data_IF_272746224487
#
_entry.id   IF_272746224487
#
_cell.length_a   1.000
_cell.length_b   1.000
_cell.length_c   1.000
_cell.angle_alpha   90.00
_cell.angle_beta   90.00
_cell.angle_gamma   90.00
#
_symmetry.space_group_name_H-M   'P 1'
#
loop_
_entity.id
_entity.type
_entity.pdbx_description
1 polymer ?
#
# COMPACT_ATOMS: atom_id res chain seq x y z
N UNK A 1 16.00 2.64 -5.60
CA UNK A 1 14.96 1.92 -4.26
C UNK A 1 14.28 2.83 -3.66
N UNK A 2 12.91 2.21 -3.11
CA UNK A 2 12.35 3.17 -2.02
C UNK A 2 13.14 3.61 -0.56
N UNK A 3 12.73 4.42 0.02
CA UNK A 3 13.77 4.62 0.70
C UNK A 3 12.66 4.25 2.39
N UNK A 4 11.71 3.80 1.72
CA UNK A 4 9.87 3.77 2.32
C UNK A 4 9.99 1.91 2.74
N UNK A 5 9.54 1.21 3.26
CA UNK A 5 8.67 -0.46 3.18
C UNK A 5 7.04 -0.61 3.73
N UNK A 6 6.56 -1.56 3.22
CA UNK A 6 5.60 -1.81 3.81
C UNK A 6 5.29 -3.18 4.23
N UNK A 7 4.65 -3.93 5.47
CA UNK A 7 5.17 -4.90 6.21
C UNK A 7 3.45 -5.39 5.13
N UNK A 8 4.36 -7.07 4.67
CA UNK A 8 3.42 -7.97 3.97
C UNK A 8 1.86 -7.83 4.32
N UNK A 9 1.67 -7.81 6.47
CA UNK A 9 0.04 -7.90 6.54
C UNK A 9 -0.10 -7.12 6.21
N UNK A 10 0.21 -5.33 6.03
CA UNK A 10 -0.56 -4.38 5.84
C UNK A 10 -1.25 -4.71 4.34
N UNK A 11 -0.40 -4.81 3.41
CA UNK A 11 -0.71 -5.10 2.12
C UNK A 11 -1.78 -6.45 2.24
N UNK A 12 -1.78 -7.71 2.69
CA UNK A 12 -2.67 -8.75 2.82
C UNK A 12 -4.12 -8.17 3.45
N UNK A 13 -3.81 -7.38 4.23
CA UNK A 13 -5.14 -6.79 4.62
C UNK A 13 -5.64 -6.54 3.65
N UNK A 14 -5.07 -5.31 3.11
CA UNK A 14 -5.98 -4.14 2.38
C UNK A 14 -6.52 -4.97 0.98
N UNK A 15 -5.33 -6.15 0.22
CA UNK A 15 -6.32 -7.22 -1.01
C UNK A 15 -6.56 -8.10 -0.32
N UNK A 16 -7.21 -8.38 0.92
CA UNK A 16 -7.76 -9.42 1.57
C UNK A 16 -7.14 -11.10 1.36
N UNK A 17 -5.90 -10.90 1.62
CA UNK A 17 -5.36 -12.63 1.07
C UNK A 17 -5.34 -13.01 1.98
N UNK A 18 -5.32 -14.67 2.20
CA UNK A 18 -5.63 -15.91 2.58
C UNK A 18 -4.19 -16.38 3.16
N UNK A 19 -3.95 -16.54 3.64
CA UNK A 19 -2.25 -17.52 4.47
C UNK A 19 -2.38 -18.67 3.96
N UNK A 20 -1.78 -19.47 3.24
CA UNK A 20 -1.55 -20.59 2.80
C UNK A 20 0.17 -21.30 3.53
N UNK A 21 0.95 -20.44 3.65
CA UNK A 21 2.23 -20.38 4.55
C UNK A 21 2.57 -19.03 5.02
N UNK A 22 3.41 -19.41 5.58
CA UNK A 22 4.34 -17.58 6.22
C UNK A 22 5.48 -19.03 6.90
N UNK A 23 6.96 -18.34 6.93
CA UNK A 23 7.61 -18.78 7.63
C UNK A 23 7.68 -17.80 9.16
N UNK A 24 7.41 -16.88 9.51
CA UNK A 24 7.22 -15.76 10.72
C UNK A 24 5.49 -15.05 10.29
N UNK A 25 5.49 -13.96 11.11
CA UNK A 25 4.36 -13.05 11.19
C UNK A 25 5.06 -12.26 10.08
N UNK A 26 3.92 -11.78 9.32
CA UNK A 26 3.65 -11.00 8.01
C UNK A 26 4.34 -9.89 8.27
N UNK A 27 4.65 -9.30 9.39
CA UNK A 27 5.07 -8.31 10.43
C UNK A 27 5.84 -7.43 10.06
N UNK A 28 6.85 -8.95 10.40
CA UNK A 28 8.07 -8.40 10.09
C UNK A 28 9.01 -8.87 8.25
N UNK A 29 8.06 -8.86 7.82
CA UNK A 29 8.40 -9.07 6.04
C UNK A 29 7.73 -7.96 5.37
N UNK A 30 9.18 -7.24 5.04
CA UNK A 30 8.72 -5.76 4.46
C UNK A 30 9.35 -5.98 2.58
N UNK A 31 8.39 -5.18 2.55
CA UNK A 31 8.00 -4.98 0.68
C UNK A 31 8.77 -3.80 0.64
N UNK A 32 9.53 -3.48 -0.47
CA UNK A 32 10.49 -2.61 -0.72
C UNK A 32 9.91 -1.73 -2.19
N UNK A 33 9.28 -2.88 -2.75
CA UNK A 33 9.70 -2.74 -4.54
C UNK A 33 8.21 -2.29 -4.74
N UNK A 34 7.71 -0.96 -6.03
CA UNK A 34 6.67 -0.62 -6.00
C UNK A 34 5.51 -1.06 -7.08
N UNK A 35 6.15 -2.06 -7.50
CA UNK A 35 5.92 -2.92 -8.68
C UNK A 35 5.81 -4.88 -8.05
N UNK A 36 4.70 -5.35 -8.68
CA UNK A 36 4.78 -7.09 -8.64
C UNK A 36 4.75 -7.58 -9.74
N UNK A 37 5.00 -8.97 -9.75
CA UNK A 37 5.79 -9.56 -11.09
C UNK A 37 5.00 -10.94 -11.13
N UNK A 38 4.80 -11.32 -12.62
CA UNK A 38 4.61 -12.53 -12.93
C UNK A 38 5.38 -13.57 -13.51
N UNK A 39 5.90 -14.47 -12.93
CA UNK A 39 7.16 -15.48 -13.09
C UNK A 39 7.00 -16.54 -14.21
N UNK A 40 6.41 -16.29 -15.17
CA UNK A 40 6.08 -16.81 -16.49
C UNK A 40 7.18 -17.16 -16.97
N UNK A 41 8.14 -16.26 -17.43
CA UNK A 41 9.51 -16.53 -18.32
C UNK A 41 10.58 -17.27 -17.27
N UNK A 42 10.26 -16.78 -16.33
CA UNK A 42 10.90 -17.80 -15.01
C UNK A 42 10.98 -19.22 -15.11
N UNK A 43 9.51 -19.19 -14.96
CA UNK A 43 8.87 -21.01 -14.93
C UNK A 43 9.08 -21.69 -16.28
N UNK A 44 9.69 -20.94 -17.55
CA UNK A 44 9.77 -21.20 -18.81
C UNK A 44 11.28 -21.32 -18.82
N UNK A 45 12.18 -21.64 -17.43
CA UNK A 45 13.55 -21.64 -17.75
C UNK A 45 14.54 -20.19 -17.96
N UNK A 46 13.95 -19.08 -17.78
CA UNK A 46 14.76 -18.41 -18.20
C UNK A 46 14.99 -17.58 -16.71
N UNK A 47 16.36 -17.13 -16.55
CA UNK A 47 16.13 -16.63 -15.07
C UNK A 47 17.28 -15.26 -14.81
N UNK A 48 17.12 -14.57 -16.33
CA UNK A 48 18.30 -13.36 -16.02
C UNK A 48 17.18 -12.39 -16.07
N UNK A 49 18.08 -11.40 -15.28
CA UNK A 49 16.80 -10.35 -14.68
C UNK A 49 15.67 -10.48 -14.27
N UNK A 50 15.89 -11.37 -13.11
CA UNK A 50 14.59 -11.41 -12.30
C UNK A 50 14.92 -11.02 -10.89
N UNK A 51 13.76 -9.81 -10.65
CA UNK A 51 13.72 -9.35 -9.53
C UNK A 51 13.37 -9.84 -8.60
N UNK A 52 14.12 -10.23 -7.57
CA UNK A 52 13.30 -11.59 -6.53
C UNK A 52 13.35 -10.19 -5.16
N UNK A 53 13.14 -9.25 -5.34
CA UNK A 53 12.63 -7.95 -4.43
C UNK A 53 11.07 -7.72 -4.88
N UNK A 54 10.51 -8.42 -6.06
CA UNK A 54 8.84 -8.00 -5.86
C UNK A 54 8.24 -9.08 -5.65
N UNK A 55 7.17 -9.10 -5.27
CA UNK A 55 5.87 -10.29 -4.91
C UNK A 55 5.71 -10.69 -5.74
N UNK A 56 5.78 -12.16 -6.67
CA UNK A 56 5.51 -12.56 -7.61
C UNK A 56 3.95 -13.56 -7.53
N UNK A 57 3.36 -12.82 -8.50
CA UNK A 57 1.75 -13.32 -8.77
C UNK A 57 2.03 -14.55 -9.80
N UNK A 58 1.08 -15.53 -9.28
CA UNK A 58 1.02 -16.86 -10.23
C UNK A 58 -0.94 -16.70 -10.62
N UNK A 59 -0.61 -16.81 -11.80
CA UNK A 59 -2.18 -16.72 -12.25
C UNK A 59 -2.60 -18.26 -12.69
N UNK A 60 -3.83 -18.15 -13.96
CA UNK A 60 -4.36 -19.42 -13.90
C UNK A 60 -3.11 -19.88 -15.36
N UNK A 61 -2.59 -18.63 -15.93
CA UNK A 61 -1.25 -19.33 -17.32
C UNK A 61 -0.57 -20.20 -16.84
N UNK A 62 0.18 -19.42 -15.72
CA UNK A 62 1.51 -20.14 -14.82
C UNK A 62 1.18 -21.74 -14.03
N UNK A 63 -0.08 -21.27 -13.47
CA UNK A 63 -0.12 -23.08 -12.97
C UNK A 63 -0.83 -23.79 -14.25
N UNK A 64 -1.47 -23.72 -15.22
CA UNK A 64 -1.44 -24.02 -16.20
C UNK A 64 -0.40 -24.97 -16.82
N UNK A 65 0.68 -24.21 -16.89
CA UNK A 65 1.78 -24.38 -17.54
C UNK A 65 2.62 -25.44 -16.80
N UNK A 66 2.61 -25.07 -15.58
CA UNK A 66 3.22 -25.86 -14.41
C UNK A 66 2.55 -27.08 -14.21
N UNK A 67 1.18 -27.74 -14.71
CA UNK A 67 0.52 -28.93 -14.51
C UNK A 67 0.92 -29.44 -16.13
N UNK A 68 1.35 -28.99 -17.08
CA UNK A 68 1.68 -29.56 -18.40
C UNK A 68 3.40 -30.35 -18.33
N UNK A 69 4.38 -29.38 -17.50
CA UNK A 69 5.34 -29.67 -17.13
C UNK A 69 5.55 -31.37 -16.68
N UNK A 70 6.84 -32.33 -16.97
CA UNK A 70 6.84 -33.30 -16.23
C UNK A 70 7.41 -33.08 -14.42
N UNK A 71 7.08 -33.69 -13.64
CA UNK A 71 7.54 -33.58 -12.43
C UNK A 71 9.00 -33.33 -11.88
N UNK A 72 10.01 -33.45 -12.94
CA UNK A 72 11.47 -33.44 -12.61
C UNK A 72 11.56 -31.67 -13.08
N UNK A 73 10.90 -31.16 -14.15
CA UNK A 73 11.02 -29.83 -14.77
C UNK A 73 10.47 -29.00 -13.94
N UNK A 74 8.92 -29.46 -13.45
CA UNK A 74 8.00 -28.67 -12.88
C UNK A 74 9.12 -27.93 -11.39
N UNK A 75 9.89 -29.20 -10.58
CA UNK A 75 10.57 -28.84 -9.49
C UNK A 75 11.98 -28.54 -9.20
N UNK A 76 12.68 -28.48 -10.58
CA UNK A 76 13.42 -27.91 -10.58
C UNK A 76 13.52 -26.09 -11.26
N UNK A 77 11.96 -25.52 -11.66
CA UNK A 77 11.68 -24.55 -12.12
C UNK A 77 11.06 -23.73 -10.96
N UNK A 78 10.39 -24.30 -10.10
CA UNK A 78 9.75 -24.04 -8.81
C UNK A 78 11.05 -23.91 -7.41
N UNK A 79 11.73 -25.19 -7.61
CA UNK A 79 13.16 -24.79 -6.52
C UNK A 79 14.09 -23.66 -7.03
N UNK A 80 14.10 -22.90 -8.37
CA UNK A 80 14.49 -21.78 -8.75
C UNK A 80 14.13 -20.67 -8.26
N UNK A 81 12.81 -20.72 -8.58
CA UNK A 81 11.80 -19.91 -8.03
C UNK A 81 11.83 -19.48 -6.72
N UNK A 82 12.03 -20.43 -5.77
CA UNK A 82 12.06 -20.29 -3.96
C UNK A 82 12.95 -19.83 -3.82
N UNK A 83 14.17 -20.34 -4.50
CA UNK A 83 15.64 -20.28 -4.22
C UNK A 83 15.81 -18.42 -4.22
N UNK A 84 15.22 -17.52 -5.11
CA UNK A 84 15.24 -16.17 -5.06
C UNK A 84 14.86 -15.13 -3.58
N UNK A 85 14.16 -16.00 -3.22
CA UNK A 85 13.67 -15.64 -1.74
C UNK A 85 12.38 -14.37 -1.89
N UNK A 86 11.56 -14.61 -2.53
CA UNK A 86 10.86 -13.02 -3.06
C UNK A 86 10.49 -13.01 -1.90
N UNK A 87 9.70 -12.05 -1.90
CA UNK A 87 9.01 -11.13 -0.64
C UNK A 87 7.69 -12.29 -0.12
N UNK A 88 6.74 -12.72 -1.11
CA UNK A 88 6.16 -13.49 -1.19
C UNK A 88 5.55 -13.87 -2.64
N UNK A 89 4.85 -15.40 -2.57
CA UNK A 89 4.20 -15.49 -3.63
C UNK A 89 2.29 -15.89 -3.97
N UNK A 90 1.73 -15.16 -4.43
CA UNK A 90 0.34 -14.87 -4.49
C UNK A 90 -0.25 -16.00 -5.76
N UNK A 91 -1.32 -16.71 -5.43
CA UNK A 91 -1.82 -17.39 -5.97
C UNK A 91 -3.41 -16.66 -5.92
N UNK A 92 -3.51 -16.98 -7.18
CA UNK A 92 -4.71 -15.71 -7.84
C UNK A 92 -5.78 -17.32 -7.95
N UNK A 93 -7.51 -16.07 -7.78
CA UNK A 93 -8.82 -17.06 -8.50
C UNK A 93 -8.94 -18.16 -7.37
N UNK A 94 -8.62 -18.18 -5.78
CA UNK A 94 -8.97 -19.30 -5.50
C UNK A 94 -8.06 -20.42 -5.73
N UNK A 95 -6.69 -20.29 -6.15
CA UNK A 95 -6.51 -21.64 -6.61
C UNK A 95 -4.94 -22.21 -5.13
N UNK A 96 -5.36 -23.34 -5.07
CA UNK A 96 -4.39 -24.01 -4.58
C UNK A 96 -2.94 -24.26 -5.03
N UNK A 97 -2.00 -23.69 -3.66
CA UNK A 97 -0.95 -24.40 -3.83
C UNK A 97 -0.45 -25.69 -3.80
N UNK A 98 0.49 -26.44 -5.14
CA UNK A 98 0.80 -27.40 -5.68
C UNK A 98 1.66 -27.96 -4.03
N UNK A 99 1.53 -28.87 -3.54
CA UNK A 99 2.61 -29.90 -2.85
C UNK A 99 3.77 -29.46 -3.35
N UNK A 100 4.63 -29.32 -4.01
CA UNK A 100 6.15 -28.97 -4.34
C UNK A 100 6.12 -27.74 -4.12
N UNK A 101 5.17 -26.59 -4.32
CA UNK A 101 5.25 -24.80 -3.57
C UNK A 101 5.34 -25.31 -2.52
N UNK A 102 4.40 -25.80 -1.42
CA UNK A 102 4.43 -25.76 -0.02
C UNK A 102 5.91 -26.24 0.36
N UNK A 103 6.46 -27.15 -0.02
CA UNK A 103 7.90 -27.52 0.16
C UNK A 103 9.03 -26.64 0.14
N UNK A 104 9.02 -26.12 -1.25
CA UNK A 104 9.56 -25.07 -1.24
C UNK A 104 10.04 -23.97 -0.85
N UNK A 105 8.70 -23.41 -0.34
CA UNK A 105 8.45 -22.42 0.22
C UNK A 105 8.61 -22.89 2.17
N UNK A 106 8.66 -24.08 2.67
CA UNK A 106 9.00 -24.05 3.99
C UNK A 106 11.10 -24.29 3.69
N UNK A 107 11.47 -24.92 2.46
CA UNK A 107 12.69 -24.91 2.64
C UNK A 107 13.54 -23.64 2.18
N UNK A 108 12.80 -22.71 1.72
CA UNK A 108 13.54 -21.59 1.58
C UNK A 108 13.02 -20.13 2.06
N UNK A 109 12.05 -20.35 3.28
CA UNK A 109 11.41 -19.30 3.67
C UNK A 109 10.61 -18.84 2.96
N UNK A 110 9.96 -18.93 2.25
CA UNK A 110 9.04 -17.88 1.33
C UNK A 110 7.53 -17.87 1.89
N UNK A 111 6.49 -17.21 2.04
CA UNK A 111 5.39 -16.61 2.22
C UNK A 111 4.36 -17.26 0.82
N UNK A 112 3.81 -18.07 0.98
CA UNK A 112 2.52 -18.19 0.08
C UNK A 112 1.35 -17.79 0.56
N UNK A 113 0.97 -16.76 -0.35
CA UNK A 113 -0.29 -16.13 0.05
C UNK A 113 -1.25 -16.36 -1.20
N UNK A 114 -2.93 -16.22 -1.03
CA UNK A 114 -3.99 -16.44 -1.68
C UNK A 114 -5.00 -15.59 -2.37
N UNK A 115 -5.58 -15.53 -2.91
CA UNK A 115 -6.44 -14.47 -3.32
C UNK A 115 -7.69 -15.08 -3.98
N UNK A 116 -8.99 -15.03 -4.07
CA UNK A 116 -10.01 -15.06 -5.06
C UNK A 116 -10.38 -14.45 -6.21
N UNK A 117 -9.16 -12.95 -6.26
CA UNK A 117 -9.63 -12.40 -7.38
C UNK A 117 -8.57 -12.74 -8.27
N UNK A 118 -9.30 -11.99 -9.68
CA UNK A 118 -8.44 -12.37 -10.97
C UNK A 118 -7.14 -11.41 -10.67
N UNK A 119 -5.90 -12.28 -11.87
CA UNK A 119 -4.75 -11.91 -11.71
C UNK A 119 -4.29 -10.16 -11.99
N UNK A 120 -5.36 -9.49 -13.04
CA UNK A 120 -5.18 -8.52 -13.55
C UNK A 120 -5.30 -7.64 -12.29
N UNK A 121 -6.45 -7.96 -11.53
CA UNK A 121 -8.09 -7.28 -10.66
C UNK A 121 -6.55 -7.17 -9.26
N UNK A 122 -6.25 -8.13 -8.23
CA UNK A 122 -4.82 -8.15 -7.64
C UNK A 122 -3.90 -7.26 -7.62
N UNK A 123 -3.24 -7.33 -9.25
CA UNK A 123 -2.26 -6.74 -9.64
C UNK A 123 -2.41 -5.10 -9.53
N UNK A 124 -3.36 -4.74 -9.91
CA UNK A 124 -3.79 -3.25 -10.02
C UNK A 124 -3.97 -2.92 -8.49
N UNK A 125 -4.70 -3.60 -7.58
CA UNK A 125 -4.81 -3.61 -5.94
C UNK A 125 -3.36 -3.45 -5.33
N UNK A 126 -2.38 -4.40 -5.64
CA UNK A 126 -1.38 -4.22 -4.94
C UNK A 126 0.16 -3.31 -5.56
N UNK A 127 -0.36 -2.95 -6.86
CA UNK A 127 0.70 -2.23 -7.33
C UNK A 127 0.17 -0.74 -6.68
N UNK A 128 -1.46 -0.11 -6.63
CA UNK A 128 -1.86 1.06 -6.01
C UNK A 128 -1.01 1.47 -4.65
N UNK A 129 -1.65 -0.16 -3.64
CA UNK A 129 -0.86 0.09 -1.96
C UNK A 129 0.29 0.55 -2.50
N UNK A 130 1.32 -0.64 -3.33
CA UNK A 130 2.84 -0.03 -3.24
C UNK A 130 3.02 1.09 -3.39
N UNK A 131 2.56 1.60 -4.52
CA UNK A 131 2.68 3.09 -4.81
C UNK A 131 2.39 4.31 -3.51
N UNK A 132 1.93 3.85 -2.82
CA UNK A 132 1.03 4.82 -1.61
C UNK A 132 1.87 4.75 -1.00
N UNK A 133 2.18 3.69 -0.05
CA UNK A 133 2.95 3.06 0.86
C UNK A 133 4.18 3.48 0.35
N UNK A 134 5.05 3.11 -0.55
CA UNK A 134 6.46 3.33 -0.53
C UNK A 134 6.53 5.19 -0.96
N UNK A 135 5.79 5.74 -1.43
CA UNK A 135 5.89 7.01 -2.01
C UNK A 135 6.88 7.80 -1.49
N UNK A 136 7.36 8.88 -1.49
CA UNK A 136 8.17 10.07 -1.30
C UNK A 136 7.78 10.40 -0.86
N UNK A 137 7.71 11.17 0.65
CA UNK A 137 6.53 11.88 1.20
C UNK A 137 7.20 12.71 1.64
N UNK A 138 7.13 13.92 2.15
CA UNK A 138 7.29 15.27 3.11
C UNK A 138 6.41 15.57 4.22
N UNK A 139 7.13 16.14 5.04
CA UNK A 139 5.40 16.80 6.11
C UNK A 139 6.21 18.28 5.69
N UNK A 140 4.85 19.08 6.01
CA UNK A 140 4.59 20.60 6.17
C UNK A 140 4.01 20.95 6.45
N UNK A 141 4.59 21.90 7.69
CA UNK A 141 3.25 22.99 8.62
C UNK A 141 2.30 23.18 7.80
N UNK A 142 1.08 23.12 8.26
CA UNK A 142 0.14 24.04 7.44
C UNK A 142 -0.78 23.09 7.91
N UNK A 143 -2.58 23.50 7.22
CA UNK A 143 -3.35 22.78 7.24
C UNK A 143 -4.68 22.40 6.16
N UNK A 144 -4.34 21.10 5.91
CA UNK A 144 -4.80 20.48 4.83
C UNK A 144 -6.86 20.47 4.90
N UNK A 145 -7.44 21.07 3.68
CA UNK A 145 -8.83 21.19 4.18
C UNK A 145 -8.95 20.39 2.40
N UNK A 146 -10.50 20.11 2.22
CA UNK A 146 -11.47 19.83 1.48
C UNK A 146 -12.14 20.78 0.75
N UNK A 147 -12.49 21.59 0.24
CA UNK A 147 -13.14 22.77 -0.49
C UNK A 147 -13.91 22.24 -1.53
N UNK A 148 -14.95 22.27 -1.89
CA UNK A 148 -15.85 21.87 -2.94
C UNK A 148 -15.38 20.24 -3.46
N UNK A 149 -14.32 19.65 -2.76
CA UNK A 149 -14.02 18.56 -3.75
C UNK A 149 -12.37 18.36 -4.12
N UNK A 150 -12.36 19.67 -4.11
CA UNK A 150 -10.54 19.43 -3.97
C UNK A 150 -10.08 20.21 -2.61
N UNK A 151 -8.88 19.25 -2.82
CA UNK A 151 -8.05 19.44 -1.89
C UNK A 151 -7.18 20.92 -1.47
N UNK A 152 -6.86 21.55 -0.51
CA UNK A 152 -6.40 22.78 -0.66
C UNK A 152 -5.06 23.11 0.93
N UNK A 153 -4.08 23.41 0.57
CA UNK A 153 -3.06 23.17 1.23
C UNK A 153 -3.21 24.65 1.81
N UNK A 154 -2.94 25.10 2.59
CA UNK A 154 -3.36 26.44 3.64
C UNK A 154 -2.05 26.73 3.82
N UNK A 155 -0.80 27.55 3.97
CA UNK A 155 0.19 27.77 4.23
C UNK A 155 0.56 28.91 4.99
N UNK A 156 1.40 29.43 5.92
CA UNK A 156 1.57 30.96 6.25
C UNK A 156 2.30 30.48 7.74
N UNK A 157 2.68 31.65 8.33
CA UNK A 157 3.45 31.50 9.90
C UNK A 157 2.76 31.29 10.67
N UNK A 158 3.29 30.96 12.27
CA UNK A 158 2.28 30.13 13.29
C UNK A 158 1.46 31.76 13.59
N UNK A 159 0.08 31.80 14.03
CA UNK A 159 -0.86 32.21 14.18
C UNK A 159 -1.05 33.40 13.01
N UNK A 160 -1.28 33.42 12.17
CA UNK A 160 -2.03 34.07 10.85
C UNK A 160 -3.39 33.86 10.97
N UNK A 161 -3.91 32.60 11.31
CA UNK A 161 -5.31 32.12 11.39
C UNK A 161 -5.27 30.58 10.57
N UNK A 162 -4.72 30.21 10.05
CA UNK A 162 -5.27 28.67 9.65
C UNK A 162 -5.86 28.01 9.84
N UNK A 163 -5.57 27.52 11.20
CA UNK A 163 -6.58 26.66 12.05
C UNK A 163 -8.10 27.07 11.88
N UNK A 164 -8.44 28.52 12.32
CA UNK A 164 -9.60 29.20 12.44
C UNK A 164 -10.23 29.56 11.65
N UNK A 165 -9.23 29.45 10.14
CA UNK A 165 -10.05 29.34 8.71
C UNK A 165 -10.34 28.08 8.61
N UNK A 166 -10.11 26.87 8.56
CA UNK A 166 -10.00 25.59 8.54
C UNK A 166 -11.28 25.44 9.20
N UNK A 167 -11.58 25.77 10.59
CA UNK A 167 -12.87 25.57 11.71
C UNK A 167 -13.94 26.19 10.75
N UNK A 168 -13.67 27.44 10.24
CA UNK A 168 -14.59 28.01 9.69
C UNK A 168 -15.60 27.58 8.16
N UNK A 169 -14.50 27.17 7.44
CA UNK A 169 -14.47 26.07 6.15
C UNK A 169 -15.40 24.97 6.57
N UNK A 170 -14.94 24.56 7.64
CA UNK A 170 -15.70 23.45 8.70
C UNK A 170 -17.41 23.57 8.85
N UNK A 171 -17.28 24.46 9.37
CA UNK A 171 -18.74 24.89 10.13
C UNK A 171 -19.55 25.14 8.64
N UNK A 172 -19.26 25.61 7.30
CA UNK A 172 -19.69 25.71 6.14
C UNK A 172 -20.00 24.07 4.92
N UNK A 173 -19.63 22.68 5.90
CA UNK A 173 -19.88 21.71 5.41
C UNK A 173 -18.50 21.39 4.39
N UNK A 174 -17.31 21.96 4.31
CA UNK A 174 -15.95 21.61 4.25
C UNK A 174 -15.59 20.36 5.17
N UNK A 175 -14.29 19.71 4.72
CA UNK A 175 -13.93 18.41 5.44
C UNK A 175 -12.60 18.97 5.55
N UNK A 176 -12.07 18.55 7.16
CA UNK A 176 -10.67 19.02 7.91
C UNK A 176 -9.83 17.12 7.19
N UNK A 177 -8.63 17.80 6.63
CA UNK A 177 -7.83 16.86 6.67
C UNK A 177 -6.61 16.25 7.47
N UNK A 178 -6.15 17.45 7.66
CA UNK A 178 -4.63 17.79 8.71
C UNK A 178 -4.44 18.93 8.97
N UNK A 179 -4.41 19.43 10.10
CA UNK A 179 -3.97 20.65 10.70
C UNK A 179 -2.67 20.18 11.51
N UNK A 180 -1.86 21.46 11.64
CA UNK A 180 -0.15 21.44 11.65
C UNK A 180 0.32 21.04 11.31
N UNK A 181 0.34 19.55 10.64
CA UNK A 181 1.45 18.89 10.41
C UNK A 181 0.74 17.84 9.20
N UNK A 182 0.74 18.37 8.13
CA UNK A 182 0.92 17.64 6.80
C UNK A 182 1.66 17.04 6.06
N UNK A 183 1.47 15.21 6.22
CA UNK A 183 2.16 14.66 5.19
C UNK A 183 2.03 14.53 3.91
N UNK A 184 2.57 14.73 3.07
CA UNK A 184 2.19 14.80 1.35
C UNK A 184 3.26 13.66 1.10
N UNK A 185 2.36 13.05 0.20
CA UNK A 185 3.16 11.71 -0.31
C UNK A 185 2.96 11.61 -2.30
N UNK A 186 4.02 11.88 -2.75
CA UNK A 186 4.25 11.87 -4.29
C UNK A 186 3.80 10.08 -4.72
N UNK A 187 2.49 10.11 -4.93
CA UNK A 187 1.68 8.73 -5.51
C UNK A 187 1.74 8.28 -6.82
N UNK A 188 2.27 9.39 -8.01
CA UNK A 188 2.39 9.42 -9.15
C UNK A 188 3.27 10.76 -9.55
N UNK A 189 3.11 11.00 -10.84
CA UNK A 189 4.35 12.11 -11.09
C UNK A 189 3.33 13.15 -11.69
N UNK A 190 1.36 12.97 -11.07
CA UNK A 190 0.41 14.05 -11.29
C UNK A 190 -0.05 14.08 -9.92
N UNK A 191 0.02 13.00 -9.14
CA UNK A 191 -0.91 13.28 -7.85
C UNK A 191 -0.14 13.42 -6.53
N UNK A 192 -0.26 14.10 -5.79
CA UNK A 192 -0.11 14.30 -4.22
C UNK A 192 -1.03 14.22 -3.27
N UNK A 193 -0.92 13.40 -2.63
CA UNK A 193 -1.66 12.58 -1.46
C UNK A 193 -1.71 13.42 0.06
N UNK A 194 -1.94 14.50 0.13
CA UNK A 194 -1.73 15.14 1.70
C UNK A 194 -2.75 13.86 2.80
N UNK A 195 -2.39 13.79 3.81
CA UNK A 195 -2.58 13.43 4.96
C UNK A 195 -2.39 13.81 6.47
N UNK A 196 -2.81 13.48 7.49
CA UNK A 196 -2.86 13.82 8.95
C UNK A 196 -1.60 12.07 9.43
N UNK A 197 -0.62 13.09 10.17
CA UNK A 197 0.25 12.14 11.06
C UNK A 197 -0.91 11.05 12.03
N UNK A 198 -0.85 9.86 11.87
CA UNK A 198 -1.74 9.02 12.83
C UNK A 198 -2.32 9.48 14.35
N UNK A 199 -1.47 10.03 15.02
CA UNK A 199 -1.52 10.49 16.54
C UNK A 199 -2.19 12.23 16.65
N UNK A 200 -2.41 12.52 15.32
CA UNK A 200 -2.51 13.74 15.38
C UNK A 200 -4.14 14.08 14.70
N UNK A 201 -4.55 12.79 14.00
CA UNK A 201 -5.42 12.56 13.18
C UNK A 201 -6.90 13.21 13.28
N UNK A 202 -7.77 14.00 12.88
CA UNK A 202 -8.82 14.60 13.49
C UNK A 202 -8.79 15.73 14.72
N UNK A 203 -7.53 16.27 14.72
CA UNK A 203 -7.32 17.06 16.11
C UNK A 203 -7.13 18.43 15.19
N UNK A 204 -7.68 19.30 16.27
CA UNK A 204 -7.15 20.89 15.32
C UNK A 204 -6.85 21.25 17.22
N UNK A 205 -5.86 22.75 16.83
CA UNK A 205 -5.59 23.54 17.70
C UNK A 205 -5.92 24.55 17.76
N UNK A 206 -6.84 25.22 18.35
CA UNK A 206 -7.74 26.55 18.24
C UNK A 206 -6.91 27.37 19.58
N UNK A 207 -6.28 28.75 19.10
CA UNK A 207 -6.45 29.47 20.25
C UNK A 207 -6.97 29.87 21.18
N UNK A 208 -6.91 30.08 22.43
CA UNK A 208 -7.91 30.04 23.60
C UNK A 208 -8.73 29.53 24.16
N UNK A 209 -9.08 27.85 23.16
CA UNK A 209 -9.67 27.33 23.40
C UNK A 209 -9.02 25.30 23.71
N UNK A 210 -7.77 25.34 22.90
CA UNK A 210 -6.91 23.99 22.88
C UNK A 210 -7.38 23.18 22.03
N UNK A 211 -6.84 21.93 21.99
CA UNK A 211 -6.98 20.44 21.19
C UNK A 211 -8.30 20.41 20.55
N UNK A 212 -8.90 20.43 19.73
CA UNK A 212 -10.68 20.11 19.72
C UNK A 212 -10.03 18.66 18.61
N UNK A 213 -11.14 17.58 18.94
CA UNK A 213 -11.38 16.73 17.94
C UNK A 213 -12.68 17.12 17.02
N UNK A 214 -12.23 17.31 15.50
CA UNK A 214 -13.09 17.26 14.44
C UNK A 214 -13.98 17.01 14.71
N UNK A 215 -14.02 15.38 14.73
CA UNK A 215 -15.08 14.24 14.43
C UNK A 215 -16.19 14.43 15.28
N UNK A 216 -15.49 14.73 16.68
CA UNK A 216 -16.47 14.46 17.57
C UNK A 216 -17.42 15.64 18.01
N UNK A 217 -16.80 16.82 17.65
CA UNK A 217 -17.49 18.25 17.25
C UNK A 217 -18.60 18.20 16.34
N UNK A 218 -18.05 17.86 14.87
CA UNK A 218 -18.90 18.78 13.77
C UNK A 218 -19.64 17.20 12.88
N UNK A 219 -18.91 16.19 14.03
CA UNK A 219 -19.35 14.71 13.09
C UNK A 219 -18.54 14.27 12.36
N UNK A 220 -18.75 13.00 11.55
CA UNK A 220 -17.46 12.23 10.99
C UNK A 220 -17.66 13.09 9.74
N UNK A 221 -18.27 13.52 9.34
CA UNK A 221 -18.70 13.98 7.50
C UNK A 221 -17.77 15.15 7.64
N UNK A 222 -17.46 15.98 8.76
CA UNK A 222 -16.25 17.08 8.70
C UNK A 222 -14.85 16.79 8.47
N UNK A 223 -14.71 15.49 8.63
CA UNK A 223 -13.32 15.03 8.38
C UNK A 223 -12.94 14.05 7.24
N UNK A 224 -11.93 13.81 6.68
CA UNK A 224 -11.25 12.97 5.74
C UNK A 224 -9.94 12.53 5.72
N UNK A 225 -9.47 11.41 6.03
CA UNK A 225 -8.44 10.67 6.39
C UNK A 225 -7.12 11.44 4.69
N UNK A 226 -7.72 11.03 3.70
CA UNK A 226 -6.77 11.81 2.81
C UNK A 226 -7.50 12.36 1.68
N UNK A 227 -6.25 13.57 0.78
CA UNK A 227 -6.89 14.44 -0.24
C UNK A 227 -5.98 14.64 -0.85
N UNK A 228 -6.24 14.64 -2.61
CA UNK A 228 -4.94 14.80 -3.50
C UNK A 228 -5.36 16.23 -3.42
N UNK A 229 -4.11 16.71 -3.37
CA UNK A 229 -3.13 18.04 -3.14
C UNK A 229 -3.95 19.13 -5.05
N UNK A 230 -4.56 19.63 -4.51
CA UNK A 230 -4.97 20.45 -5.94
C UNK A 230 -4.47 21.83 -5.77
N UNK A 231 -4.69 22.48 -4.78
CA UNK A 231 -4.23 23.82 -4.43
C UNK A 231 -3.94 24.47 -3.45
N UNK A 232 -2.27 25.28 -3.46
CA UNK A 232 -1.64 25.62 -2.11
C UNK A 232 -2.01 27.48 -2.21
N UNK A 233 -2.14 27.62 -0.74
CA UNK A 233 -2.34 29.38 -0.36
C UNK A 233 -1.84 29.63 0.87
#
# INVERSE_FOLDING_TARGET
MSEFSVSLAKLAEEANLTIAYTPCELDKIQVTATEVYRPGILLAGYYENFDSKRIQIIGLTEMSYLDELSTSLRNTHLEKLFSFQPPAIVLTRGMQPLSEMMQFAKQYGVPILMSTEMTSALMGQLITTLNTELAPRITRHGVLVEVYGEGILILGDSGVGKSETAIELVKRGHRLIADDAVELRRVSYRKILGTAPANIRHFIELRGIGIVNVARVYGVGAVKLSESLDLVV
#
